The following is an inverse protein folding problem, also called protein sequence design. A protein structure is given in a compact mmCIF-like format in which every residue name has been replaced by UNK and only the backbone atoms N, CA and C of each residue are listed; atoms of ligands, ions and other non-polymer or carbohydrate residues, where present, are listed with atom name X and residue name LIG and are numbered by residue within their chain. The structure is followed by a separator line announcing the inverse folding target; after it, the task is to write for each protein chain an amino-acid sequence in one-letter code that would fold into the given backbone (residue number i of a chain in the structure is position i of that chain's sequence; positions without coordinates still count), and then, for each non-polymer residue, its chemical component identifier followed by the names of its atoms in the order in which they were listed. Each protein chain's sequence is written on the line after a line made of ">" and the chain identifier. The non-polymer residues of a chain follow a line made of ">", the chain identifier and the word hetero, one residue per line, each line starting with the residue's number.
data_IF_162273389313
#
_entry.id   IF_162273389313
#
_cell.length_a   1.000
_cell.length_b   1.000
_cell.length_c   1.000
_cell.angle_alpha   90.00
_cell.angle_beta   90.00
_cell.angle_gamma   90.00
#
_symmetry.space_group_name_H-M   'P 1'
#
loop_
_entity.id
_entity.type
_entity.pdbx_description
1 polymer ?
#
# COMPACT_ATOMS: atom_id res chain seq x y z
N UNK A 1 -2.24 10.33 -14.27
CA UNK A 1 -1.59 8.39 -14.44
C UNK A 1 -0.97 8.97 -13.07
N UNK A 2 -0.27 7.73 -12.87
CA UNK A 2 0.61 8.28 -11.28
C UNK A 2 1.79 6.71 -10.98
N UNK A 3 3.12 7.25 -11.27
CA UNK A 3 4.24 6.01 -10.57
C UNK A 3 4.07 5.98 -8.65
N UNK A 4 3.62 4.58 -8.61
CA UNK A 4 3.64 4.77 -7.37
C UNK A 4 4.95 4.30 -6.75
N UNK A 5 5.92 4.72 -5.91
CA UNK A 5 7.44 4.88 -5.00
C UNK A 5 7.01 4.33 -3.95
N UNK A 6 6.12 3.94 -3.27
CA UNK A 6 5.54 3.35 -1.69
C UNK A 6 4.22 2.92 -1.39
N UNK A 7 4.11 2.05 -0.83
CA UNK A 7 3.30 1.25 -0.33
C UNK A 7 3.26 0.57 0.68
N UNK A 8 3.03 0.58 1.90
CA UNK A 8 3.57 -0.17 3.13
C UNK A 8 2.53 -0.37 3.36
N UNK A 9 2.33 -1.26 4.81
CA UNK A 9 0.84 -1.77 5.07
C UNK A 9 1.47 -2.03 6.83
N UNK A 10 0.93 -1.62 8.12
CA UNK A 10 1.08 -2.17 9.08
C UNK A 10 -0.02 -2.64 9.70
N UNK A 11 -0.12 -3.62 10.53
CA UNK A 11 -1.16 -4.41 11.41
C UNK A 11 -0.64 -4.35 12.95
N UNK A 12 -1.76 -5.33 14.05
CA UNK A 12 -1.45 -5.43 15.46
C UNK A 12 0.12 -5.71 15.29
N UNK A 13 0.53 -6.86 14.43
CA UNK A 13 1.29 -7.41 14.92
C UNK A 13 2.81 -7.02 14.44
N UNK A 14 2.64 -5.66 13.50
CA UNK A 14 3.59 -4.72 12.85
C UNK A 14 3.93 -4.80 11.37
N UNK A 15 4.84 -4.79 10.57
CA UNK A 15 4.03 -4.48 9.24
C UNK A 15 3.90 -5.55 9.05
N UNK A 16 3.02 -5.76 7.65
CA UNK A 16 3.01 -6.40 6.91
C UNK A 16 3.95 -6.64 5.66
N UNK A 17 4.01 -8.23 5.34
CA UNK A 17 5.13 -8.53 4.54
C UNK A 17 4.17 -8.65 3.08
N UNK A 18 4.61 -8.11 1.79
CA UNK A 18 3.29 -8.07 0.83
C UNK A 18 4.51 -8.84 -0.09
N UNK A 19 3.68 -9.31 -1.29
CA UNK A 19 4.21 -10.31 -1.93
C UNK A 19 4.68 -9.47 -3.74
N UNK A 20 4.85 -8.18 -3.13
CA UNK A 20 5.48 -7.04 -4.50
C UNK A 20 6.01 -5.77 -4.19
N UNK A 21 6.32 -5.14 -4.90
CA UNK A 21 6.82 -3.93 -4.40
C UNK A 21 6.31 -3.05 -5.72
N UNK A 22 6.11 -1.81 -5.53
CA UNK A 22 5.51 -0.27 -6.32
C UNK A 22 6.79 -0.92 -7.59
N UNK A 23 6.54 -0.99 -8.85
CA UNK A 23 7.53 -0.63 -9.95
C UNK A 23 7.71 0.58 -10.54
N UNK A 24 8.55 0.75 -11.71
CA UNK A 24 8.84 1.86 -12.81
C UNK A 24 7.61 2.57 -13.35
N UNK A 25 6.38 2.14 -13.19
CA UNK A 25 5.22 2.31 -14.72
C UNK A 25 4.09 3.29 -13.75
N UNK A 26 3.60 3.95 -14.03
CA UNK A 26 2.36 4.70 -14.03
C UNK A 26 1.25 3.51 -14.33
N UNK A 27 0.64 3.66 -13.21
CA UNK A 27 -0.54 2.81 -13.18
C UNK A 27 -1.50 4.13 -12.76
N UNK A 28 -3.24 3.55 -13.47
CA UNK A 28 -4.37 4.05 -12.88
C UNK A 28 -4.88 3.45 -11.73
N UNK A 29 -4.27 2.26 -11.32
CA UNK A 29 -5.02 1.55 -10.35
C UNK A 29 -3.44 0.52 -9.54
N UNK A 30 -3.42 0.92 -8.23
CA UNK A 30 -1.89 -0.14 -8.28
C UNK A 30 -2.52 -1.65 -6.41
N UNK A 31 -2.70 -2.66 -7.64
CA UNK A 31 -2.78 -3.54 -6.57
C UNK A 31 -1.82 -4.29 -5.83
N UNK A 32 -1.43 -4.98 -4.43
CA UNK A 32 -1.15 -5.65 -3.78
C UNK A 32 -1.48 -6.94 -3.17
N UNK A 33 -1.19 -7.58 -2.73
CA UNK A 33 -1.21 -8.87 -1.63
C UNK A 33 -0.82 -9.05 -0.57
N UNK A 34 -0.82 -9.18 0.30
CA UNK A 34 -0.39 -9.45 2.10
C UNK A 34 0.60 -10.98 1.64
N UNK A 35 1.68 -11.01 2.01
CA UNK A 35 2.66 -12.36 1.53
C UNK A 35 1.94 -13.85 2.30
N UNK A 36 1.03 -13.72 3.30
CA UNK A 36 1.04 -14.55 4.58
C UNK A 36 -0.86 -14.12 4.76
N UNK A 37 -1.59 -14.66 5.48
CA UNK A 37 -3.04 -14.43 5.88
C UNK A 37 -2.49 -13.40 6.70
N UNK A 38 -3.79 -12.76 6.58
CA UNK A 38 -3.76 -11.36 7.50
C UNK A 38 -4.36 -11.96 8.90
N UNK A 39 -4.02 -11.84 10.04
CA UNK A 39 -4.72 -11.81 11.51
C UNK A 39 -5.64 -11.16 11.53
N UNK A 40 -7.40 -11.21 12.50
CA UNK A 40 -8.02 -10.27 12.73
C UNK A 40 -7.56 -8.97 13.84
N UNK A 41 -7.78 -7.52 13.13
CA UNK A 41 -7.54 -6.44 13.94
C UNK A 41 -7.23 -5.33 12.81
N UNK A 42 -6.66 -4.15 13.22
CA UNK A 42 -6.96 -2.79 12.91
C UNK A 42 -5.51 -2.65 11.93
N UNK A 43 -5.37 -2.09 10.83
CA UNK A 43 -4.35 -1.94 9.68
C UNK A 43 -4.26 -0.41 9.32
N UNK A 44 -3.19 -0.11 8.55
CA UNK A 44 -2.78 1.01 8.45
C UNK A 44 -2.43 0.81 7.15
N UNK A 45 -2.88 1.36 6.25
CA UNK A 45 -2.26 1.25 4.34
C UNK A 45 -1.71 3.10 4.51
N UNK A 46 -0.36 2.82 4.10
CA UNK A 46 0.53 4.43 3.32
C UNK A 46 0.82 4.34 2.24
N UNK A 47 0.63 5.39 1.35
CA UNK A 47 1.28 5.24 0.08
C UNK A 47 1.92 6.57 -0.13
N UNK A 48 2.74 6.46 -1.50
CA UNK A 48 3.49 7.46 -2.24
C UNK A 48 3.66 7.27 -3.22
N UNK A 49 3.33 8.34 -4.32
CA UNK A 49 3.12 8.35 -5.71
C UNK A 49 3.64 9.88 -6.49
N UNK A 50 4.30 9.59 -7.93
CA UNK A 50 4.68 10.64 -8.21
C UNK A 50 3.63 10.78 -9.45
N UNK A 51 2.61 11.93 -9.67
CA UNK A 51 2.23 12.40 -10.93
C UNK A 51 2.48 12.69 -11.84
N UNK A 52 1.67 12.80 -12.81
CA UNK A 52 2.64 13.07 -14.70
C UNK A 52 3.05 13.94 -14.38
N UNK A 53 2.12 14.97 -13.88
CA UNK A 53 2.77 16.55 -13.75
C UNK A 53 4.05 16.95 -13.03
N UNK A 54 4.60 15.59 -12.47
CA UNK A 54 5.70 15.23 -11.40
C UNK A 54 5.58 16.10 -10.17
N UNK A 55 4.42 16.40 -9.60
CA UNK A 55 4.08 15.97 -7.58
C UNK A 55 4.20 15.12 -7.46
N UNK A 56 4.81 14.67 -6.47
CA UNK A 56 4.91 13.83 -5.07
C UNK A 56 3.46 13.61 -4.48
N UNK A 57 2.72 12.97 -4.84
CA UNK A 57 1.64 12.69 -3.53
C UNK A 57 1.19 11.96 -2.66
N UNK A 58 0.84 11.94 -1.86
CA UNK A 58 1.05 10.62 -0.35
C UNK A 58 -0.50 10.47 0.27
N UNK A 59 -0.74 9.44 0.56
CA UNK A 59 -2.35 9.48 1.50
C UNK A 59 -2.20 7.94 2.17
N UNK A 60 -3.31 7.54 2.98
CA UNK A 60 -3.09 6.49 3.74
C UNK A 60 -4.57 6.16 4.24
N UNK A 61 -5.34 4.89 4.26
CA UNK A 61 -6.16 4.81 4.91
C UNK A 61 -6.03 3.53 5.40
N UNK A 62 -7.29 3.36 6.48
CA UNK A 62 -7.25 2.34 7.91
C UNK A 62 -8.16 1.12 7.40
N UNK A 63 -8.08 0.27 7.68
CA UNK A 63 -9.28 -0.75 8.05
C UNK A 63 -9.31 -1.72 8.96
N UNK A 64 -10.17 -2.90 8.91
CA UNK A 64 -10.19 -3.67 10.04
C UNK A 64 -10.62 -5.14 9.26
N UNK A 65 -9.77 -6.32 9.90
CA UNK A 65 -10.03 -7.83 9.32
C UNK A 65 -10.66 -8.63 10.33
N UNK A 66 -11.98 -8.69 9.96
CA UNK A 66 -12.67 -9.37 10.99
C UNK A 66 -12.25 -10.97 11.02
N UNK A 67 -12.64 -11.43 12.20
CA UNK A 67 -12.16 -13.45 12.73
C UNK A 67 -13.03 -14.60 11.57
#
# INVERSE_FOLDING_TARGET
>A
MMRITQFEVAGPDGPVPLDGQPGSEQVDRYFVKPSDTLSAGDYQVRWRGLSDDGHMMSDGFNFSVEP
#
